data_IF_222218439481
#
_entry.id   IF_222218439481
#
_cell.length_a   1.000
_cell.length_b   1.000
_cell.length_c   1.000
_cell.angle_alpha   90.00
_cell.angle_beta   90.00
_cell.angle_gamma   90.00
#
_symmetry.space_group_name_H-M   'P 1'
#
loop_
_entity.id
_entity.type
_entity.pdbx_description
1 polymer ?
#
# COMPACT_ATOMS: atom_id res chain seq x y z
N UNK A 1 24.77 -18.78 15.45
CA UNK A 1 24.75 -17.36 16.17
C UNK A 1 23.54 -16.91 14.63
N UNK A 2 22.20 -16.08 15.09
CA UNK A 2 21.79 -15.23 14.01
C UNK A 2 22.78 -13.73 13.59
N UNK A 3 22.74 -14.02 12.05
CA UNK A 3 23.47 -13.06 11.53
C UNK A 3 23.34 -11.71 11.74
N UNK A 4 24.34 -10.86 12.16
CA UNK A 4 24.04 -9.69 12.50
C UNK A 4 23.32 -9.16 11.27
N UNK A 5 23.49 -9.49 10.21
CA UNK A 5 22.24 -8.41 9.03
C UNK A 5 20.96 -9.09 9.35
N UNK A 6 20.41 -9.90 10.43
CA UNK A 6 18.78 -10.27 10.16
C UNK A 6 18.55 -9.88 11.25
N UNK A 7 19.39 -8.81 12.86
CA UNK A 7 18.97 -8.05 13.72
C UNK A 7 18.73 -6.63 13.20
N UNK A 8 19.80 -6.20 12.39
CA UNK A 8 19.69 -5.00 11.68
C UNK A 8 18.50 -4.67 10.41
N UNK A 9 18.06 -5.71 9.81
CA UNK A 9 16.90 -6.11 9.27
C UNK A 9 15.88 -5.54 10.02
N UNK A 10 15.60 -6.31 11.06
CA UNK A 10 14.16 -6.40 11.81
C UNK A 10 14.31 -4.92 12.76
N UNK A 11 15.38 -4.51 13.05
CA UNK A 11 15.44 -3.02 13.65
C UNK A 11 14.75 -2.27 12.92
N UNK A 12 15.49 -2.15 11.55
CA UNK A 12 15.23 -0.93 10.48
C UNK A 12 13.55 -0.82 9.94
N UNK A 13 12.87 -2.54 10.47
CA UNK A 13 11.89 -2.57 9.68
C UNK A 13 10.89 -1.85 11.21
N UNK A 14 11.27 -2.06 11.82
CA UNK A 14 10.06 -1.66 13.46
C UNK A 14 10.18 -0.30 13.75
N UNK A 15 11.66 0.65 13.03
CA UNK A 15 12.03 1.77 13.60
C UNK A 15 11.02 2.04 11.82
N UNK A 16 11.01 1.82 11.14
CA UNK A 16 10.32 2.50 9.41
C UNK A 16 8.57 2.14 10.01
N UNK A 17 8.17 1.43 10.78
CA UNK A 17 7.05 0.93 11.22
C UNK A 17 6.37 2.22 11.79
N UNK A 18 7.58 2.41 13.46
CA UNK A 18 7.04 3.14 14.02
C UNK A 18 6.72 4.48 13.85
N UNK A 19 8.00 4.85 12.54
CA UNK A 19 7.79 6.03 11.95
C UNK A 19 6.69 6.26 11.41
N UNK A 20 6.29 5.41 10.01
CA UNK A 20 4.86 5.43 9.50
C UNK A 20 3.63 5.47 10.78
N UNK A 21 3.27 4.94 11.57
CA UNK A 21 2.63 5.52 12.69
C UNK A 21 2.62 6.56 13.37
N UNK A 22 3.99 7.57 13.35
CA UNK A 22 3.75 8.81 14.09
C UNK A 22 3.44 9.76 12.57
N UNK A 23 3.72 9.46 11.55
CA UNK A 23 3.71 10.13 10.33
C UNK A 23 2.18 10.07 10.16
N UNK A 24 1.17 8.80 10.63
CA UNK A 24 -0.02 8.81 10.21
C UNK A 24 -1.12 10.21 11.34
N UNK A 25 -0.45 10.20 12.28
CA UNK A 25 -0.94 11.18 13.06
C UNK A 25 -0.71 12.72 13.49
N UNK A 26 0.41 12.89 12.66
CA UNK A 26 1.33 13.89 13.09
C UNK A 26 0.73 15.57 13.11
N UNK A 27 -0.23 15.18 11.88
CA UNK A 27 -0.68 16.16 11.11
C UNK A 27 -1.83 17.09 12.08
N UNK A 28 -2.33 15.56 12.68
CA UNK A 28 -3.60 15.80 13.74
C UNK A 28 -3.16 16.48 15.42
N UNK A 29 -2.01 15.80 15.62
CA UNK A 29 -0.73 16.29 16.76
C UNK A 29 -0.53 17.41 16.97
N UNK A 30 0.08 17.58 15.48
CA UNK A 30 0.39 19.36 15.71
C UNK A 30 -0.94 20.25 15.40
N UNK A 31 -1.94 19.94 15.07
CA UNK A 31 -3.33 21.11 14.78
C UNK A 31 -3.01 21.30 16.58
N UNK A 32 -2.87 19.80 17.40
CA UNK A 32 -3.96 20.01 18.53
C UNK A 32 -2.69 21.04 19.67
N UNK A 33 -1.24 20.71 19.47
CA UNK A 33 -0.36 21.49 20.16
C UNK A 33 -0.47 23.18 19.49
N UNK A 34 -0.35 23.43 18.05
CA UNK A 34 -0.58 25.12 17.60
C UNK A 34 -1.75 25.41 17.69
N UNK A 35 -3.06 25.04 17.91
CA UNK A 35 -4.31 25.45 17.99
C UNK A 35 -4.13 26.94 19.14
N UNK A 36 -3.98 27.04 19.65
CA UNK A 36 -3.78 27.78 21.23
C UNK A 36 -2.82 29.40 20.51
N UNK A 37 -1.59 28.87 19.78
CA UNK A 37 -0.44 29.96 19.22
C UNK A 37 -1.84 30.45 18.11
N UNK A 38 -2.41 30.02 16.81
CA UNK A 38 -3.06 30.03 15.96
C UNK A 38 -3.93 30.80 16.25
N UNK A 39 -4.67 30.79 17.75
CA UNK A 39 -5.78 31.77 18.43
C UNK A 39 -5.39 33.00 18.77
N UNK A 40 -4.56 32.99 19.17
CA UNK A 40 -3.54 34.37 19.82
C UNK A 40 -3.53 35.15 19.02
N UNK A 41 -3.19 34.62 17.80
CA UNK A 41 -2.65 35.15 16.32
C UNK A 41 -3.72 36.04 16.24
N UNK A 42 -5.00 35.52 16.03
CA UNK A 42 -6.16 36.77 15.75
C UNK A 42 -6.86 37.18 16.94
N UNK A 43 -6.50 37.40 18.14
CA UNK A 43 -7.05 38.32 19.37
C UNK A 43 -7.17 39.58 18.98
N UNK A 44 -6.30 40.41 18.24
CA UNK A 44 -6.58 41.67 17.61
C UNK A 44 -7.41 42.19 16.93
N UNK A 45 -8.48 41.17 16.57
CA UNK A 45 -9.56 41.63 15.24
C UNK A 45 -10.76 41.75 16.60
N UNK A 46 -11.20 43.35 16.50
CA UNK A 46 -12.94 43.35 17.20
C UNK A 46 -14.05 43.08 17.12
N UNK A 47 -14.15 42.01 16.46
CA UNK A 47 -15.38 41.26 15.95
C UNK A 47 -15.15 39.83 15.91
N UNK A 48 -16.02 39.47 16.39
CA UNK A 48 -16.30 37.67 16.84
C UNK A 48 -16.44 36.44 15.31
N UNK A 49 -16.79 37.28 14.36
CA UNK A 49 -16.77 36.79 12.81
C UNK A 49 -15.32 37.08 11.97
N UNK A 50 -15.06 38.08 12.38
CA UNK A 50 -13.69 38.72 11.90
C UNK A 50 -12.36 37.56 12.62
N UNK A 51 -12.62 37.26 14.11
CA UNK A 51 -12.19 36.56 14.57
C UNK A 51 -11.98 34.77 14.24
N UNK A 52 -12.89 34.68 13.94
CA UNK A 52 -13.67 32.98 13.29
C UNK A 52 -12.84 32.93 12.02
N UNK A 53 -13.55 33.95 11.39
CA UNK A 53 -12.52 33.63 9.83
C UNK A 53 -10.67 33.76 10.08
N UNK A 54 -10.79 34.50 10.96
CA UNK A 54 -8.98 34.67 10.85
C UNK A 54 -8.56 33.11 11.25
N UNK A 55 -9.44 32.68 12.58
CA UNK A 55 -8.32 31.60 13.25
C UNK A 55 -8.72 30.23 12.05
N UNK A 56 -9.91 29.97 11.55
CA UNK A 56 -10.20 28.90 10.84
C UNK A 56 -9.73 29.50 8.99
N UNK A 57 -8.92 30.13 8.91
CA UNK A 57 -8.02 30.69 7.60
C UNK A 57 -6.77 30.05 7.77
N UNK A 58 -6.09 31.01 9.06
CA UNK A 58 -4.61 30.67 9.34
C UNK A 58 -4.80 29.19 10.06
N UNK A 59 -5.73 28.53 10.33
CA UNK A 59 -5.10 26.91 11.20
C UNK A 59 -5.56 26.40 9.70
N UNK A 60 -6.08 26.50 8.89
CA UNK A 60 -6.17 25.62 7.49
C UNK A 60 -5.25 25.63 6.07
N UNK A 61 -4.88 27.15 6.16
CA UNK A 61 -2.82 27.22 5.49
C UNK A 61 -2.34 26.26 6.52
N UNK A 62 -2.16 26.45 7.47
CA UNK A 62 -0.71 25.91 8.06
C UNK A 62 -1.23 24.68 8.34
N UNK A 63 -2.35 23.96 8.67
CA UNK A 63 -2.63 21.85 8.16
C UNK A 63 -2.27 21.54 7.22
N UNK A 64 -2.78 22.39 5.87
CA UNK A 64 -2.30 22.39 4.94
C UNK A 64 -0.80 21.92 4.63
N UNK A 65 -0.13 23.06 4.99
CA UNK A 65 1.65 23.14 4.87
C UNK A 65 2.03 21.71 5.69
N UNK A 66 1.39 21.80 6.84
CA UNK A 66 1.88 20.20 7.94
C UNK A 66 1.86 19.17 6.76
N UNK A 67 0.61 18.97 6.36
CA UNK A 67 -0.20 17.84 5.28
C UNK A 67 0.97 17.25 4.36
N UNK A 68 1.14 19.03 3.72
CA UNK A 68 2.17 18.29 2.60
C UNK A 68 3.67 18.12 3.41
N UNK A 69 4.01 18.40 4.39
CA UNK A 69 5.49 17.84 4.41
C UNK A 69 5.10 16.44 5.04
N UNK A 70 4.33 16.08 5.86
CA UNK A 70 3.75 14.63 6.24
C UNK A 70 4.02 13.80 4.96
N UNK A 71 3.44 14.20 4.01
CA UNK A 71 2.53 13.72 2.27
C UNK A 71 4.17 13.11 2.18
N UNK A 72 5.17 14.42 1.83
CA UNK A 72 6.26 14.17 1.11
C UNK A 72 6.73 12.93 2.09
N UNK A 73 7.12 13.34 3.13
CA UNK A 73 8.09 12.05 4.10
C UNK A 73 7.38 10.68 3.56
N UNK A 74 5.31 10.44 3.69
CA UNK A 74 5.40 9.22 3.93
C UNK A 74 5.68 8.45 2.52
N UNK A 75 4.83 9.49 1.30
CA UNK A 75 5.35 9.01 0.02
C UNK A 75 6.81 8.28 -0.13
N UNK A 76 7.80 9.13 0.24
CA UNK A 76 9.20 8.64 -0.24
C UNK A 76 9.30 7.28 1.29
N UNK A 77 9.04 7.45 2.10
CA UNK A 77 8.36 6.01 2.89
C UNK A 77 8.13 4.51 2.24
N UNK A 78 6.39 5.22 1.59
CA UNK A 78 5.97 4.21 0.65
C UNK A 78 6.67 3.43 -0.80
N UNK A 79 7.67 4.91 -1.15
CA UNK A 79 8.82 4.26 -1.87
C UNK A 79 9.64 3.54 -1.91
N UNK A 80 10.60 3.90 -1.14
CA UNK A 80 11.21 2.93 -0.11
C UNK A 80 10.84 1.34 -0.03
N UNK A 81 9.60 1.50 0.42
CA UNK A 81 8.86 0.14 0.65
C UNK A 81 8.65 -1.09 -0.59
N UNK A 82 8.02 -0.01 -1.49
CA UNK A 82 8.39 -0.25 -2.98
C UNK A 82 8.84 -1.10 -3.32
N UNK A 83 10.16 -0.41 -4.14
CA UNK A 83 11.37 -0.71 -4.50
C UNK A 83 11.77 -1.33 -4.43
N UNK A 84 12.02 -1.90 -2.36
CA UNK A 84 12.52 -3.05 -2.00
C UNK A 84 12.35 -4.19 -2.45
N UNK A 85 11.12 -4.31 -2.91
CA UNK A 85 10.30 -5.45 -3.09
C UNK A 85 10.24 -5.79 -4.34
N UNK A 86 10.61 -5.26 -5.79
CA UNK A 86 10.32 -4.69 -6.88
C UNK A 86 10.53 -5.78 -7.87
N UNK A 87 10.76 -7.00 -7.29
CA UNK A 87 10.76 -8.18 -8.22
C UNK A 87 9.39 -8.70 -8.89
N UNK A 88 8.33 -8.51 -7.86
CA UNK A 88 6.72 -9.13 -7.85
C UNK A 88 6.63 -8.32 -9.09
N UNK A 89 5.69 -8.56 -9.99
CA UNK A 89 4.78 -8.25 -11.15
C UNK A 89 3.70 -7.07 -10.76
N UNK A 90 3.00 -7.61 -9.77
CA UNK A 90 2.01 -7.40 -9.38
C UNK A 90 2.36 -5.49 -8.85
N UNK A 91 3.29 -5.76 -7.38
CA UNK A 91 3.81 -4.32 -6.95
C UNK A 91 4.23 -3.42 -8.00
N UNK A 92 4.94 -4.27 -9.19
CA UNK A 92 5.35 -3.23 -10.45
C UNK A 92 4.42 -2.30 -10.91
N UNK A 93 3.53 -2.74 -11.26
CA UNK A 93 2.17 -2.39 -12.31
C UNK A 93 1.67 -1.77 -11.50
N UNK A 94 1.00 -1.85 -10.42
CA UNK A 94 0.17 -1.31 -9.41
C UNK A 94 0.61 -1.24 -7.99
N UNK A 95 1.97 0.09 -8.00
CA UNK A 95 2.19 0.11 -7.19
C UNK A 95 1.49 0.71 -5.60
N UNK A 96 0.16 1.54 -6.26
CA UNK A 96 -0.40 2.23 -5.40
C UNK A 96 -0.21 3.04 -4.55
N UNK A 97 1.15 3.66 -4.61
CA UNK A 97 1.48 5.05 -3.84
C UNK A 97 1.60 6.24 -4.80
N UNK A 98 0.74 7.17 -3.95
CA UNK A 98 0.25 8.64 -4.87
C UNK A 98 0.45 9.88 -4.25
N UNK A 99 1.30 10.92 -4.58
CA UNK A 99 1.93 11.90 -4.34
C UNK A 99 0.86 12.48 -3.00
N UNK A 100 -0.69 12.86 -3.81
CA UNK A 100 -1.95 12.93 -2.49
C UNK A 100 -1.88 14.25 -2.06
N UNK A 101 -0.63 15.29 -2.74
CA UNK A 101 -0.62 17.14 -2.12
C UNK A 101 -2.11 17.63 -2.84
N UNK A 102 -2.51 16.91 -3.94
CA UNK A 102 -4.04 17.26 -4.42
C UNK A 102 -4.84 17.08 -3.79
N UNK A 103 -4.79 16.56 -3.01
CA UNK A 103 -6.24 16.49 -2.11
C UNK A 103 -6.54 17.97 -1.32
N UNK A 104 -5.29 18.19 -0.99
CA UNK A 104 -5.41 19.21 0.28
C UNK A 104 -5.81 20.32 -0.82
N UNK A 105 -6.16 21.04 -1.89
CA UNK A 105 -6.08 21.87 -2.74
C UNK A 105 -7.79 22.15 -2.87
N UNK A 106 -9.07 21.21 -2.78
CA UNK A 106 -10.22 21.14 -2.41
C UNK A 106 -10.35 21.65 -1.43
N UNK A 107 -9.74 21.27 -0.13
CA UNK A 107 -10.43 21.51 0.70
C UNK A 107 -9.72 23.01 1.54
N UNK A 108 -8.48 23.23 0.76
CA UNK A 108 -8.22 24.64 1.32
C UNK A 108 -8.51 25.47 0.88
N UNK A 109 -9.19 25.47 -0.64
CA UNK A 109 -10.41 26.22 -1.54
C UNK A 109 -11.54 26.48 -0.87
N UNK A 110 -12.07 25.44 -0.28
CA UNK A 110 -13.10 25.25 0.36
C UNK A 110 -13.32 26.05 1.72
N UNK A 111 -12.14 26.10 2.44
CA UNK A 111 -11.98 26.82 3.79
C UNK A 111 -11.84 28.35 3.91
N UNK A 112 -10.85 28.81 2.73
CA UNK A 112 -10.68 30.11 2.16
C UNK A 112 -11.79 30.77 1.36
N UNK A 113 -12.94 30.24 0.65
CA UNK A 113 -14.09 30.56 0.03
C UNK A 113 -14.81 30.92 1.28
N UNK A 114 -15.04 30.19 2.28
CA UNK A 114 -15.92 30.44 3.05
C UNK A 114 -15.66 31.31 3.78
N UNK A 115 -14.52 31.78 4.23
CA UNK A 115 -14.13 33.09 4.95
C UNK A 115 -14.26 34.71 4.15
N UNK A 116 -14.71 34.13 2.88
CA UNK A 116 -14.89 35.74 2.57
C UNK A 116 -16.88 35.56 1.65
N UNK A 117 -17.59 34.81 3.27
CA UNK A 117 -19.38 34.53 2.66
C UNK A 117 -19.12 34.23 1.40
N UNK A 118 -18.92 34.06 0.82
CA UNK A 118 -19.45 33.55 -0.87
C UNK A 118 -19.56 31.73 -0.46
N UNK A 119 -20.30 31.71 0.62
CA UNK A 119 -20.99 30.40 1.12
C UNK A 119 -21.92 29.84 0.11
N UNK A 120 -22.60 30.29 -1.45
CA UNK A 120 -23.81 29.92 -1.82
C UNK A 120 -24.19 30.36 -2.87
N UNK A 121 -22.50 30.29 -3.79
CA UNK A 121 -22.99 30.12 -5.24
C UNK A 121 -22.35 28.54 -6.10
N UNK A 122 -23.61 28.74 -5.68
CA UNK A 122 -23.29 26.96 -6.81
C UNK A 122 -22.11 26.56 -7.66
N UNK A 123 -21.52 27.33 -8.09
CA UNK A 123 -20.06 27.73 -8.54
C UNK A 123 -18.96 27.21 -7.82
N UNK A 124 -18.95 27.80 -6.73
CA UNK A 124 -17.96 27.44 -5.77
C UNK A 124 -17.70 25.81 -5.96
N UNK A 125 -19.47 25.41 -5.00
CA UNK A 125 -19.59 23.80 -4.61
C UNK A 125 -18.97 22.95 -6.69
N UNK A 126 -19.78 23.34 -6.89
CA UNK A 126 -19.11 22.87 -8.41
C UNK A 126 -17.46 22.78 -8.52
N UNK A 127 -17.35 23.78 -8.60
CA UNK A 127 -15.57 23.83 -8.46
C UNK A 127 -14.58 22.96 -7.40
N UNK A 128 -14.92 23.39 -6.12
CA UNK A 128 -14.71 21.93 -5.24
C UNK A 128 -14.56 20.69 -5.32
N UNK A 129 -16.39 20.01 -5.72
CA UNK A 129 -16.21 19.21 -6.82
C UNK A 129 -15.43 18.43 -7.61
N UNK A 130 -15.34 19.29 -8.62
CA UNK A 130 -14.49 18.85 -9.68
C UNK A 130 -12.84 18.74 -9.15
N UNK A 131 -12.51 19.55 -8.45
CA UNK A 131 -10.95 19.84 -8.03
C UNK A 131 -11.12 18.29 -7.06
N UNK A 132 -12.06 18.16 -6.38
CA UNK A 132 -11.86 17.04 -5.35
C UNK A 132 -12.02 15.32 -6.19
N UNK A 133 -12.91 15.17 -7.54
CA UNK A 133 -12.83 14.48 -8.41
C UNK A 133 -11.84 14.23 -8.72
N UNK A 134 -11.00 14.91 -9.80
CA UNK A 134 -9.73 15.30 -10.02
C UNK A 134 -8.50 14.25 -9.10
N UNK A 135 -8.71 14.78 -7.62
CA UNK A 135 -7.87 14.82 -6.46
C UNK A 135 -7.55 13.12 -6.16
N UNK A 136 -9.16 12.41 -6.24
CA UNK A 136 -9.55 10.99 -5.89
C UNK A 136 -9.69 10.03 -7.40
N UNK A 137 -9.18 10.43 -8.65
CA UNK A 137 -9.68 10.14 -9.61
C UNK A 137 -8.38 8.72 -9.40
N UNK A 138 -6.80 8.94 -9.05
CA UNK A 138 -6.26 7.59 -8.93
C UNK A 138 -6.44 6.81 -8.26
N UNK A 139 -7.06 7.40 -7.07
CA UNK A 139 -7.45 6.31 -5.73
C UNK A 139 -8.21 5.53 -6.08
N UNK A 140 -9.64 5.80 -7.06
CA UNK A 140 -10.77 4.95 -7.62
C UNK A 140 -10.51 4.36 -8.62
N UNK A 141 -9.67 4.73 -9.72
CA UNK A 141 -8.69 3.99 -10.37
C UNK A 141 -7.86 2.98 -10.19
N UNK A 142 -7.41 2.78 -9.15
CA UNK A 142 -6.32 1.86 -8.47
C UNK A 142 -7.75 1.01 -7.43
N UNK A 143 -8.63 1.33 -6.70
CA UNK A 143 -9.53 0.11 -6.33
C UNK A 143 -10.02 -0.08 -7.50
N UNK A 144 -10.73 0.59 -8.38
CA UNK A 144 -11.38 -0.41 -9.53
C UNK A 144 -10.73 -1.57 -10.09
N UNK A 145 -9.04 -1.67 -10.55
CA UNK A 145 -8.30 -2.36 -10.93
C UNK A 145 -7.93 -3.61 -9.63
N UNK A 146 -7.76 -3.16 -8.54
CA UNK A 146 -7.79 -3.83 -7.41
C UNK A 146 -9.02 -5.41 -7.68
N UNK A 147 -9.99 -4.30 -7.40
CA UNK A 147 -11.30 -5.26 -7.53
C UNK A 147 -11.71 -5.68 -8.69
N UNK A 148 -11.08 -5.52 -10.17
CA UNK A 148 -10.70 -6.20 -11.22
C UNK A 148 -9.54 -7.90 -10.68
N UNK A 149 -8.87 -6.84 -10.35
CA UNK A 149 -7.96 -8.18 -9.73
C UNK A 149 -8.22 -9.84 -8.91
N UNK A 150 -8.93 -9.22 -7.80
CA UNK A 150 -9.59 -9.92 -7.10
C UNK A 150 -10.49 -10.77 -7.58
N UNK A 151 -11.78 -10.12 -8.53
CA UNK A 151 -12.48 -10.46 -8.95
C UNK A 151 -11.91 -12.02 -9.72
N UNK A 152 -11.06 -11.83 -10.51
CA UNK A 152 -10.66 -13.02 -11.47
C UNK A 152 -9.55 -13.38 -10.61
N UNK A 153 -9.13 -13.95 -9.65
CA UNK A 153 -8.30 -14.38 -8.60
C UNK A 153 -9.48 -14.91 -7.87
N UNK A 154 -10.79 -14.75 -7.82
CA UNK A 154 -11.74 -15.43 -7.19
C UNK A 154 -12.32 -16.65 -7.88
N UNK A 155 -12.36 -16.34 -9.64
CA UNK A 155 -13.10 -16.89 -10.45
C UNK A 155 -11.95 -18.03 -11.39
N UNK A 156 -10.64 -17.97 -10.33
CA UNK A 156 -9.81 -18.94 -11.12
C UNK A 156 -9.42 -19.38 -9.62
N UNK A 157 -10.42 -19.57 -8.41
CA UNK A 157 -10.21 -20.25 -7.11
C UNK A 157 -8.28 -20.02 -6.81
N UNK A 158 -7.81 -18.77 -6.65
CA UNK A 158 -6.49 -18.19 -6.36
C UNK A 158 -6.48 -18.36 -4.96
N UNK A 159 -7.21 -18.15 -4.30
CA UNK A 159 -7.45 -18.01 -2.62
C UNK A 159 -7.55 -19.99 -2.07
N UNK A 160 -6.46 -20.00 -1.44
CA UNK A 160 -6.55 -21.49 -0.75
C UNK A 160 -7.42 -21.45 0.17
N UNK A 161 -8.09 -20.44 1.21
CA UNK A 161 -8.67 -20.90 1.96
C UNK A 161 -9.95 -19.62 2.36
N UNK A 162 -11.07 -19.86 2.56
CA UNK A 162 -12.15 -18.54 2.88
C UNK A 162 -11.21 -16.89 3.60
N UNK A 163 -10.39 -17.28 4.72
CA UNK A 163 -10.14 -16.82 5.45
C UNK A 163 -9.47 -15.37 4.83
N UNK A 164 -8.56 -15.96 4.03
CA UNK A 164 -7.68 -15.14 2.67
C UNK A 164 -8.59 -14.19 1.88
N UNK A 165 -9.32 -14.27 1.42
CA UNK A 165 -10.57 -14.35 0.91
C UNK A 165 -11.79 -13.15 1.28
N UNK A 166 -11.87 -13.54 2.58
CA UNK A 166 -12.55 -12.50 3.45
C UNK A 166 -11.78 -11.04 3.90
N UNK A 167 -10.58 -11.87 4.24
CA UNK A 167 -9.50 -10.44 4.44
C UNK A 167 -9.09 -10.07 3.47
N UNK A 168 -9.03 -10.06 1.87
CA UNK A 168 -8.87 -9.26 1.11
C UNK A 168 -10.21 -8.40 0.53
N UNK A 169 -11.65 -8.85 0.99
CA UNK A 169 -12.42 -8.14 0.80
C UNK A 169 -12.94 -7.27 1.44
N UNK A 170 -12.54 -7.75 3.48
CA UNK A 170 -12.43 -6.57 3.96
C UNK A 170 -12.11 -5.17 3.92
N UNK A 171 -10.23 -5.71 3.31
CA UNK A 171 -9.47 -4.48 2.97
C UNK A 171 -10.26 -3.67 1.91
N UNK A 172 -10.62 -4.21 0.63
CA UNK A 172 -10.94 -3.53 -0.06
C UNK A 172 -12.54 -2.35 -0.04
N UNK A 173 -13.33 -3.12 1.09
CA UNK A 173 -14.26 -2.49 1.91
C UNK A 173 -13.60 -0.96 2.50
N UNK A 174 -13.29 -1.70 3.46
CA UNK A 174 -12.19 -0.06 4.52
C UNK A 174 -11.41 0.63 3.45
N UNK A 175 -10.74 0.08 1.98
CA UNK A 175 -10.42 0.95 1.27
C UNK A 175 -11.78 2.10 0.29
N UNK A 176 -12.59 1.49 0.08
CA UNK A 176 -13.72 1.98 -0.64
C UNK A 176 -14.54 3.13 0.03
N UNK A 177 -15.01 2.39 1.93
CA UNK A 177 -15.17 3.54 2.34
C UNK A 177 -14.45 4.99 2.98
N UNK A 178 -13.08 4.74 2.77
CA UNK A 178 -12.31 5.72 3.41
C UNK A 178 -12.20 6.71 2.14
N UNK A 179 -11.95 6.16 0.63
CA UNK A 179 -12.28 7.19 -0.51
C UNK A 179 -13.70 8.00 0.00
N UNK A 180 -14.42 6.74 -0.46
CA UNK A 180 -16.06 7.94 -0.27
C UNK A 180 -15.92 8.86 1.07
N UNK A 181 -15.90 8.43 2.50
CA UNK A 181 -15.82 9.70 3.46
C UNK A 181 -15.18 10.54 3.32
N UNK A 182 -13.96 10.69 3.08
CA UNK A 182 -12.96 11.46 2.63
C UNK A 182 -13.32 12.48 1.67
N UNK A 183 -13.79 11.61 0.11
CA UNK A 183 -14.39 12.71 -0.88
C UNK A 183 -15.48 13.70 -0.40
N UNK A 184 -16.50 12.82 0.22
CA UNK A 184 -17.90 13.61 0.76
C UNK A 184 -17.39 14.77 1.58
N UNK A 185 -15.81 14.70 2.73
CA UNK A 185 -16.39 15.65 3.46
C UNK A 185 -15.27 16.82 2.97
N UNK A 186 -14.41 16.18 1.67
CA UNK A 186 -13.50 17.16 0.92
C UNK A 186 -14.40 18.22 0.07
N UNK A 187 -15.31 17.28 -0.70
CA UNK A 187 -16.24 18.15 -1.71
C UNK A 187 -17.39 19.10 -0.90
N UNK A 188 -18.03 18.25 -0.13
CA UNK A 188 -18.93 19.11 0.70
C UNK A 188 -19.20 19.78 1.85
N UNK A 189 -18.27 19.11 2.69
CA UNK A 189 -18.31 19.22 4.31
C UNK A 189 -19.39 18.87 4.99
N UNK A 190 -20.03 17.51 4.60
CA UNK A 190 -21.47 17.10 4.90
C UNK A 190 -21.04 15.84 6.33
N UNK A 191 -19.64 15.53 6.54
CA UNK A 191 -19.49 14.32 7.38
C UNK A 191 -18.77 14.94 8.72
N UNK A 192 -19.79 14.39 9.94
CA UNK A 192 -19.00 15.00 11.29
C UNK A 192 -17.89 14.11 11.55
N UNK A 193 -17.36 15.00 11.94
CA UNK A 193 -15.63 14.28 12.39
C UNK A 193 -15.96 13.46 13.56
N UNK A 194 -15.22 12.36 13.59
CA UNK A 194 -15.63 11.30 14.67
C UNK A 194 -14.13 11.79 14.98
N UNK A 195 -14.26 11.26 16.62
CA UNK A 195 -13.13 12.01 17.51
C UNK A 195 -12.70 10.49 18.22
N UNK A 196 -11.02 10.66 18.26
CA UNK A 196 -10.51 9.31 18.82
C UNK A 196 -9.47 10.25 19.96
N UNK A 197 -9.25 10.06 21.03
CA UNK A 197 -8.20 10.86 21.97
C UNK A 197 -8.32 12.14 21.92
N UNK A 198 -9.75 12.60 21.62
CA UNK A 198 -9.69 14.53 20.90
C UNK A 198 -9.10 14.20 19.56
N UNK A 199 -8.48 13.70 18.86
CA UNK A 199 -8.48 13.89 17.78
C UNK A 199 -9.40 13.86 16.56
N UNK A 200 -9.95 14.58 15.43
CA UNK A 200 -10.55 14.35 14.53
C UNK A 200 -10.09 13.15 13.08
N UNK A 201 -10.72 11.91 13.28
CA UNK A 201 -10.67 11.21 11.86
C UNK A 201 -10.78 11.38 10.83
N UNK A 202 -10.46 12.83 10.51
CA UNK A 202 -11.05 13.24 9.32
C UNK A 202 -9.79 14.09 8.93
N UNK A 203 -9.81 14.02 6.83
CA UNK A 203 -8.65 14.88 6.61
C UNK A 203 -8.85 16.51 7.21
N UNK A 204 -7.86 17.21 7.24
CA UNK A 204 -5.87 16.84 7.06
C UNK A 204 -5.33 16.71 8.58
N UNK A 205 -6.09 16.00 9.65
CA UNK A 205 -5.73 15.63 10.41
C UNK A 205 -4.97 14.41 10.70
N UNK A 206 -5.35 13.39 9.34
CA UNK A 206 -5.34 12.06 9.44
C UNK A 206 -4.52 12.13 7.70
N UNK A 207 -3.46 11.61 7.71
CA UNK A 207 -2.72 10.89 6.65
C UNK A 207 -3.36 9.79 6.07
N UNK A 208 -4.81 9.67 5.51
CA UNK A 208 -5.54 8.61 4.77
C UNK A 208 -5.05 8.10 3.59
N UNK A 209 -4.04 9.33 2.94
CA UNK A 209 -3.51 7.87 1.66
C UNK A 209 -2.41 6.86 2.18
N UNK A 210 -1.97 7.27 3.24
CA UNK A 210 -1.20 5.79 3.51
C UNK A 210 -1.84 4.79 4.03
N UNK A 211 -2.94 4.53 4.53
CA UNK A 211 -4.37 3.49 4.77
C UNK A 211 -4.41 3.14 3.55
N UNK A 212 -4.73 3.75 2.70
CA UNK A 212 -5.46 3.17 1.26
C UNK A 212 -4.20 2.83 0.60
N UNK A 213 -2.47 3.37 1.08
CA UNK A 213 -1.62 2.73 0.57
C UNK A 213 -1.08 1.23 0.70
N UNK A 214 -1.63 1.01 2.38
CA UNK A 214 -1.32 -0.17 3.21
C UNK A 214 -2.53 -0.87 2.37
N UNK A 215 -3.33 -0.87 2.77
CA UNK A 215 -4.44 -1.87 2.03
C UNK A 215 -4.34 -2.15 0.61
N UNK A 216 -4.11 -1.55 -0.32
CA UNK A 216 -3.83 -1.93 -1.50
C UNK A 216 -2.67 -2.68 -1.42
N UNK A 217 -1.59 -2.45 -0.34
CA UNK A 217 -0.04 -3.16 -0.26
C UNK A 217 -0.43 -4.63 0.42
N UNK A 218 -1.45 -4.92 0.62
CA UNK A 218 -1.84 -6.24 1.32
C UNK A 218 -2.73 -6.88 0.67
N UNK A 219 -3.47 -6.51 -0.31
CA UNK A 219 -4.03 -6.91 -1.07
C UNK A 219 -3.07 -7.55 -2.54
N UNK A 220 -2.15 -6.77 -2.85
CA UNK A 220 -1.45 -7.17 -3.83
C UNK A 220 -0.10 -8.36 -3.39
N UNK A 221 0.42 -8.06 -1.73
CA UNK A 221 1.09 -9.05 -1.20
C UNK A 221 0.54 -10.34 -1.50
N UNK A 222 -0.67 -10.43 -1.38
CA UNK A 222 -1.27 -12.16 -1.68
C UNK A 222 -0.66 -13.22 -2.35
N UNK A 223 0.06 -14.10 -2.54
CA UNK A 223 0.66 -14.98 -3.42
C UNK A 223 0.20 -16.39 -3.19
N UNK A 224 -0.46 -17.27 -4.26
CA UNK A 224 -0.62 -18.40 -3.79
C UNK A 224 0.69 -19.43 -4.40
N UNK A 225 0.85 -20.53 -3.71
CA UNK A 225 1.94 -21.75 -3.69
C UNK A 225 1.25 -22.40 -5.09
N UNK A 226 1.86 -22.65 -5.86
CA UNK A 226 2.15 -23.29 -6.65
C UNK A 226 2.06 -25.09 -6.89
N UNK A 227 1.36 -25.96 -7.35
CA UNK A 227 2.20 -27.08 -7.09
C UNK A 227 3.73 -27.93 -7.64
N UNK A 228 4.20 -28.10 -6.65
CA UNK A 228 5.54 -28.78 -6.72
C UNK A 228 6.38 -29.04 -8.43
N UNK A 229 6.98 -28.64 -8.85
CA UNK A 229 7.83 -29.65 -10.16
C UNK A 229 9.21 -29.94 -9.47
N UNK A 230 9.56 -30.97 -10.09
CA UNK A 230 10.80 -31.43 -9.62
C UNK A 230 11.57 -31.68 -11.03
N UNK A 231 12.65 -30.90 -11.43
CA UNK A 231 13.49 -31.24 -12.12
C UNK A 231 14.95 -32.09 -12.26
N UNK A 232 14.97 -33.22 -13.36
CA UNK A 232 15.99 -33.88 -13.13
C UNK A 232 16.78 -33.60 -14.36
N UNK A 233 17.65 -33.59 -13.49
CA UNK A 233 19.44 -32.38 -14.71
C UNK A 233 19.94 -33.83 -14.82
N UNK A 234 20.26 -33.70 -16.45
CA UNK A 234 20.68 -35.21 -16.92
C UNK A 234 22.25 -34.99 -16.60
N UNK A 235 23.07 -33.34 -17.29
CA UNK A 235 24.32 -34.00 -17.33
C UNK A 235 24.96 -33.87 -16.25
N UNK A 236 24.32 -32.51 -14.92
CA UNK A 236 24.96 -32.53 -13.58
C UNK A 236 24.15 -33.41 -12.53
N UNK A 237 23.54 -34.55 -12.65
CA UNK A 237 23.39 -35.60 -11.91
C UNK A 237 22.47 -35.61 -11.06
N UNK A 238 21.48 -34.54 -11.02
CA UNK A 238 20.81 -33.55 -9.56
C UNK A 238 19.36 -33.92 -9.69
N UNK A 239 18.45 -33.59 -8.87
CA UNK A 239 17.10 -32.89 -8.53
C UNK A 239 17.05 -31.80 -8.16
N UNK A 240 16.17 -30.81 -8.71
CA UNK A 240 16.07 -29.18 -8.37
C UNK A 240 14.43 -29.59 -8.17
N UNK A 241 14.07 -29.18 -7.21
CA UNK A 241 12.60 -28.99 -6.22
C UNK A 241 12.32 -27.28 -6.79
N UNK A 242 11.57 -27.06 -7.59
CA UNK A 242 10.99 -25.63 -7.48
C UNK A 242 9.75 -25.52 -7.13
N UNK A 243 9.86 -24.64 -6.22
CA UNK A 243 8.92 -23.90 -5.13
C UNK A 243 8.76 -22.57 -5.88
N UNK A 244 7.81 -22.87 -6.57
CA UNK A 244 6.44 -21.43 -7.25
C UNK A 244 5.48 -20.81 -6.67
N UNK A 245 5.60 -19.48 -6.61
CA UNK A 245 4.60 -18.62 -5.74
C UNK A 245 3.93 -17.83 -7.36
N UNK A 246 2.74 -17.69 -7.38
CA UNK A 246 2.17 -16.89 -8.24
C UNK A 246 1.66 -15.37 -7.61
N UNK A 247 1.74 -14.46 -7.77
CA UNK A 247 1.06 -13.13 -7.65
C UNK A 247 -0.33 -12.55 -8.21
N UNK A 248 -1.11 -12.23 -7.31
CA UNK A 248 -2.71 -11.60 -7.97
C UNK A 248 -2.53 -11.48 -9.21
N UNK A 249 -2.12 -11.14 -9.83
CA UNK A 249 -1.71 -11.27 -11.41
C UNK A 249 -1.51 -12.78 -12.46
N UNK A 250 -1.81 -13.62 -11.72
CA UNK A 250 -1.46 -14.89 -12.14
C UNK A 250 -0.13 -15.30 -12.56
N UNK A 251 0.69 -14.27 -12.58
CA UNK A 251 2.33 -14.38 -12.97
C UNK A 251 2.99 -14.67 -11.91
N UNK A 252 3.95 -15.72 -12.31
CA UNK A 252 5.05 -16.08 -11.32
C UNK A 252 5.64 -15.14 -10.90
N UNK A 253 6.05 -15.10 -9.44
CA UNK A 253 6.94 -13.99 -8.49
C UNK A 253 8.34 -14.51 -8.35
N UNK A 254 9.09 -13.65 -8.92
CA UNK A 254 10.47 -14.14 -8.07
C UNK A 254 11.00 -13.69 -7.25
N UNK A 255 10.59 -12.59 -6.28
CA UNK A 255 10.70 -12.77 -4.74
C UNK A 255 10.30 -13.68 -4.09
N UNK A 256 9.17 -14.60 -4.07
CA UNK A 256 8.77 -15.42 -3.05
C UNK A 256 9.02 -16.86 -4.12
N UNK A 257 9.43 -17.09 -5.16
CA UNK A 257 9.89 -18.32 -5.78
C UNK A 257 11.02 -18.83 -5.64
N UNK A 258 11.95 -19.75 -5.14
CA UNK A 258 12.88 -20.39 -5.22
C UNK A 258 13.15 -21.78 -5.25
N UNK A 259 14.15 -22.29 -6.09
CA UNK A 259 14.54 -23.57 -6.27
C UNK A 259 15.75 -24.05 -5.57
N UNK A 260 15.77 -25.40 -4.80
CA UNK A 260 16.57 -26.01 -3.97
C UNK A 260 16.97 -27.55 -4.27
N UNK A 261 18.20 -27.65 -4.57
CA UNK A 261 18.92 -29.35 -5.16
C UNK A 261 18.46 -30.11 -3.63
N UNK A 262 17.78 -31.34 -4.22
CA UNK A 262 17.66 -32.66 -3.82
C UNK A 262 18.83 -33.33 -3.05
N UNK A 263 18.98 -33.57 -2.14
CA UNK A 263 20.10 -34.40 -2.14
C UNK A 263 20.30 -36.04 -2.80
N UNK A 264 19.36 -36.82 -2.85
CA UNK A 264 19.07 -37.54 -3.90
C UNK A 264 19.84 -37.42 -5.46
N UNK A 265 20.91 -38.05 -5.45
CA UNK A 265 20.98 -37.88 -7.50
C UNK A 265 19.96 -38.98 -8.29
N UNK A 266 19.51 -38.71 -9.24
CA UNK A 266 19.03 -39.19 -10.31
C UNK A 266 19.72 -40.72 -10.41
N UNK A 267 20.90 -40.72 -10.94
CA UNK A 267 21.97 -41.68 -10.97
C UNK A 267 21.91 -42.95 -9.84
N UNK A 268 21.39 -42.72 -8.72
CA UNK A 268 20.98 -43.61 -7.79
C UNK A 268 19.49 -43.96 -7.18
N UNK A 269 18.45 -42.99 -7.56
CA UNK A 269 17.53 -42.75 -7.48
C UNK A 269 16.51 -44.13 -7.71
N UNK A 270 16.11 -45.02 -6.73
CA UNK A 270 14.82 -46.31 -7.17
C UNK A 270 14.01 -45.48 -7.47
N UNK A 271 12.93 -46.26 -8.03
CA UNK A 271 11.18 -46.25 -8.82
C UNK A 271 10.91 -45.76 -7.41
N UNK A 272 10.99 -45.89 -6.22
CA UNK A 272 10.20 -45.88 -5.03
C UNK A 272 10.68 -44.57 -4.43
N UNK A 273 11.97 -44.01 -4.69
CA UNK A 273 12.43 -42.98 -4.26
C UNK A 273 11.91 -41.62 -5.17
N UNK A 274 11.49 -41.82 -6.50
CA UNK A 274 11.11 -41.21 -7.48
C UNK A 274 9.07 -41.35 -7.31
N UNK A 275 8.53 -41.65 -6.80
CA UNK A 275 7.14 -42.22 -6.39
C UNK A 275 7.15 -41.05 -4.86
N UNK A 276 7.96 -41.09 -4.20
CA UNK A 276 7.84 -40.51 -2.78
C UNK A 276 8.17 -39.04 -3.12
N UNK A 277 8.98 -38.83 -4.05
CA UNK A 277 8.76 -37.18 -4.36
C UNK A 277 7.91 -36.66 -4.64
N UNK A 278 7.54 -35.64 -3.83
CA UNK A 278 6.37 -34.37 -3.37
C UNK A 278 6.39 -33.67 -4.83
N UNK A 279 5.75 -34.11 -6.55
CA UNK A 279 5.84 -33.20 -7.40
C UNK A 279 5.77 -34.21 -8.48
N UNK A 280 5.42 -33.30 -9.67
CA UNK A 280 5.61 -33.80 -11.07
C UNK A 280 6.91 -33.63 -11.41
N UNK A 281 8.01 -34.93 -12.19
CA UNK A 281 9.27 -35.18 -12.63
C UNK A 281 9.46 -34.74 -14.25
N UNK A 282 10.05 -33.95 -14.30
CA UNK A 282 10.16 -33.23 -15.80
C UNK A 282 11.44 -33.49 -16.01
N UNK A 283 11.96 -34.55 -17.24
CA UNK A 283 13.33 -34.08 -17.53
C UNK A 283 13.95 -32.79 -17.88
N UNK A 284 15.51 -32.05 -17.86
CA UNK A 284 16.15 -30.97 -18.67
C UNK A 284 17.61 -31.56 -18.97
N UNK A 285 17.78 -30.86 -19.61
CA UNK A 285 19.49 -31.63 -20.30
C UNK A 285 20.38 -31.43 -19.65
N UNK A 286 20.20 -29.66 -19.10
CA UNK A 286 21.19 -29.15 -18.20
C UNK A 286 20.89 -27.73 -17.66
N UNK A 287 21.24 -27.39 -16.48
CA UNK A 287 20.95 -26.30 -15.65
C UNK A 287 21.13 -24.86 -16.33
N UNK A 288 21.51 -24.81 -17.60
CA UNK A 288 21.75 -23.47 -18.55
C UNK A 288 19.82 -23.33 -19.02
N UNK A 289 19.67 -24.84 -19.61
CA UNK A 289 18.07 -24.96 -19.88
C UNK A 289 17.34 -24.25 -18.93
N UNK A 290 17.27 -25.39 -17.61
CA UNK A 290 16.60 -24.54 -16.53
C UNK A 290 16.82 -23.10 -15.97
N UNK A 291 18.02 -22.81 -16.31
CA UNK A 291 17.65 -21.10 -16.19
C UNK A 291 17.28 -19.94 -17.18
N UNK A 292 17.30 -20.60 -18.16
CA UNK A 292 16.18 -19.96 -19.16
C UNK A 292 14.80 -20.14 -18.95
N UNK A 293 14.53 -21.66 -18.31
CA UNK A 293 12.73 -21.38 -18.30
C UNK A 293 12.41 -20.88 -16.97
N UNK A 294 13.27 -21.31 -15.84
CA UNK A 294 13.26 -20.28 -14.90
C UNK A 294 14.53 -19.21 -14.24
N UNK A 295 14.05 -17.82 -14.40
CA UNK A 295 15.24 -16.99 -13.80
C UNK A 295 15.32 -16.36 -12.59
N UNK A 296 14.39 -17.67 -11.79
CA UNK A 296 14.66 -17.57 -10.27
C UNK A 296 16.07 -18.05 -9.63
N UNK A 297 16.45 -19.58 -10.59
CA UNK A 297 17.00 -20.50 -10.44
C UNK A 297 18.42 -20.40 -10.55
N UNK A 298 19.66 -21.12 -9.55
CA UNK A 298 20.74 -21.65 -9.95
C UNK A 298 21.57 -19.98 -9.47
N UNK A 299 21.35 -18.93 -9.52
CA UNK A 299 22.20 -17.73 -9.20
C UNK A 299 22.48 -17.96 -7.44
N UNK A 300 22.89 -19.01 -6.78
CA UNK A 300 23.25 -18.79 -5.52
C UNK A 300 23.33 -19.88 -4.42
N UNK A 301 24.59 -20.53 -4.33
CA UNK A 301 24.60 -21.11 -3.05
C UNK A 301 24.40 -20.24 -1.44
N UNK A 302 23.49 -20.72 -1.49
CA UNK A 302 23.25 -20.71 -0.22
C UNK A 302 23.17 -21.67 0.87
N UNK A 303 24.65 -21.85 0.89
CA UNK A 303 24.92 -22.82 2.00
C UNK A 303 25.19 -21.96 2.86
#
# INVERSE_FOLDING_TARGET
MPSYSKIRRTFRWLSLTLLCIVLFISTGLVNVCSEQQIRNSCLSLNSTNSYEECFYQRQSIFLFMVFCLVRLITYKCEMLFTNRNSKCIAKKKLSGHHIGIPLGVPHLVRQMLWSVGIQQTSLVLICTFVLASLAFYPYAKDFCCLCRLVAYAVQRRFFKGNQDLILTCTALYIYMSVVLVEFLDISAGIYCPQFLFGLPLIFPNINFPMILYVGHSFVIRIHKKMPLIIYEVVEEDCFVQLHRMRCIHQKDCPEFSYATRLSIKPSVATTKHRRAMDGRIVQVRNLQELNTILPCAVGGNRS
#
